data_IF_082074111088
#
_entry.id   IF_082074111088
#
_cell.length_a   1.000
_cell.length_b   1.000
_cell.length_c   1.000
_cell.angle_alpha   90.00
_cell.angle_beta   90.00
_cell.angle_gamma   90.00
#
_symmetry.space_group_name_H-M   'P 1'
#
loop_
_entity.id
_entity.type
_entity.pdbx_description
1 polymer ?
#
# COMPACT_ATOMS: atom_id res chain seq x y z
N UNK A 1 -25.53 -15.20 31.97
CA UNK A 1 -24.76 -14.09 32.48
C UNK A 1 -23.90 -13.62 31.27
N UNK A 2 -23.46 -12.79 30.59
CA UNK A 2 -24.19 -12.09 29.38
C UNK A 2 -24.97 -12.53 28.46
N UNK A 3 -25.95 -12.01 28.55
CA UNK A 3 -27.26 -11.99 27.21
C UNK A 3 -26.14 -10.77 26.26
N UNK A 4 -24.97 -10.71 25.67
CA UNK A 4 -23.98 -9.83 24.53
C UNK A 4 -24.89 -10.40 23.52
N UNK A 5 -26.25 -10.48 22.87
CA UNK A 5 -26.83 -10.25 21.84
C UNK A 5 -25.98 -9.24 20.62
N UNK A 6 -26.01 -9.26 19.43
CA UNK A 6 -25.93 -8.89 18.24
C UNK A 6 -26.05 -7.16 18.52
N UNK A 7 -27.30 -6.85 19.52
CA UNK A 7 -28.23 -5.17 19.33
C UNK A 7 -26.92 -4.80 20.42
N UNK A 8 -26.57 -5.32 21.81
CA UNK A 8 -25.96 -4.75 22.99
C UNK A 8 -24.51 -4.19 22.06
N UNK A 9 -24.11 -5.30 21.44
CA UNK A 9 -22.69 -5.11 20.25
C UNK A 9 -22.44 -3.72 19.97
N UNK A 10 -23.89 -3.65 19.17
CA UNK A 10 -24.24 -2.43 18.13
C UNK A 10 -24.19 -1.04 18.59
N UNK A 11 -25.11 -1.02 20.19
CA UNK A 11 -25.20 0.03 20.96
C UNK A 11 -23.49 0.76 21.14
N UNK A 12 -23.42 -0.06 21.73
CA UNK A 12 -21.58 0.11 21.62
C UNK A 12 -20.50 0.26 20.37
N UNK A 13 -20.68 -0.24 19.66
CA UNK A 13 -19.93 0.24 18.24
C UNK A 13 -20.56 1.54 18.06
N UNK A 14 -21.63 1.75 18.03
CA UNK A 14 -22.05 3.15 17.49
C UNK A 14 -21.94 3.89 18.81
N UNK A 15 -21.93 4.09 20.23
CA UNK A 15 -21.15 4.74 21.01
C UNK A 15 -19.66 5.03 20.78
N UNK A 16 -18.94 3.66 20.74
CA UNK A 16 -17.47 3.61 19.81
C UNK A 16 -17.07 4.14 18.93
N UNK A 17 -18.15 4.41 17.76
CA UNK A 17 -17.40 5.11 16.54
C UNK A 17 -18.01 6.94 16.63
N UNK A 18 -19.17 7.26 17.94
CA UNK A 18 -19.18 8.74 17.97
C UNK A 18 -18.43 8.97 19.35
N UNK A 19 -17.62 8.47 19.68
CA UNK A 19 -16.19 8.83 20.40
C UNK A 19 -14.86 8.77 19.64
N UNK A 20 -15.11 8.33 18.99
CA UNK A 20 -13.45 7.35 17.88
C UNK A 20 -13.58 8.23 16.29
N UNK A 21 -15.05 8.40 16.16
CA UNK A 21 -15.61 8.91 14.61
C UNK A 21 -15.29 7.56 13.56
N UNK A 22 -16.50 7.44 12.63
CA UNK A 22 -16.37 6.07 11.53
C UNK A 22 -15.78 6.41 10.75
N UNK A 23 -14.69 7.53 10.47
CA UNK A 23 -13.36 7.72 9.49
C UNK A 23 -12.12 6.93 10.44
N UNK A 24 -11.96 6.85 11.97
CA UNK A 24 -10.82 6.21 12.92
C UNK A 24 -10.72 4.86 12.75
N UNK A 25 -11.78 4.22 13.18
CA UNK A 25 -12.51 2.93 13.17
C UNK A 25 -11.44 1.79 12.25
N UNK A 26 -11.89 2.34 10.72
CA UNK A 26 -10.98 1.33 9.74
C UNK A 26 -9.65 1.69 9.40
N UNK A 27 -9.15 2.80 9.58
CA UNK A 27 -7.59 3.35 9.85
C UNK A 27 -6.83 2.65 10.93
N UNK A 28 -7.49 2.20 12.08
CA UNK A 28 -6.84 1.86 13.52
C UNK A 28 -7.17 0.32 12.91
N UNK A 29 -8.30 -0.40 12.27
CA UNK A 29 -8.03 -1.74 12.26
C UNK A 29 -7.48 -1.72 10.84
N UNK A 30 -6.77 -0.95 9.80
CA UNK A 30 -5.68 -1.42 9.00
C UNK A 30 -4.68 -1.21 9.58
N UNK A 31 -4.29 -0.61 10.50
CA UNK A 31 -2.61 -0.40 11.65
C UNK A 31 -2.64 -1.78 11.99
N UNK A 32 -3.55 -2.18 13.01
CA UNK A 32 -3.63 -3.46 14.20
C UNK A 32 -3.65 -4.89 12.63
N UNK A 33 -4.25 -4.76 11.43
CA UNK A 33 -4.48 -5.84 10.39
C UNK A 33 -2.98 -5.92 10.11
N UNK A 34 -2.37 -4.99 9.75
CA UNK A 34 -0.88 -5.11 9.40
C UNK A 34 0.19 -5.35 9.97
N UNK A 35 -0.17 -4.90 11.36
CA UNK A 35 0.92 -5.62 12.33
C UNK A 35 0.57 -6.69 13.05
N UNK A 36 -0.94 -7.20 12.74
CA UNK A 36 -1.36 -8.75 13.06
C UNK A 36 -0.63 -9.58 12.05
N UNK A 37 -0.83 -9.65 10.51
CA UNK A 37 -0.11 -9.76 9.28
C UNK A 37 1.36 -9.99 9.41
N UNK A 38 2.44 -9.12 9.83
CA UNK A 38 3.41 -8.77 10.33
C UNK A 38 4.08 -10.15 11.27
N UNK A 39 3.33 -9.99 12.63
CA UNK A 39 3.04 -11.02 13.67
C UNK A 39 2.49 -12.40 13.37
N UNK A 40 1.50 -12.43 12.76
CA UNK A 40 1.60 -13.80 12.27
C UNK A 40 2.47 -14.37 10.86
N UNK A 41 3.01 -13.99 10.04
CA UNK A 41 4.54 -14.07 9.30
C UNK A 41 5.60 -14.25 10.44
N UNK A 42 6.12 -13.48 11.71
CA UNK A 42 7.22 -14.18 12.20
C UNK A 42 6.98 -14.80 13.11
N UNK A 43 5.45 -15.39 13.62
CA UNK A 43 4.94 -16.34 14.49
C UNK A 43 5.22 -17.83 13.53
N UNK A 44 4.91 -17.68 12.38
CA UNK A 44 5.31 -18.89 11.42
C UNK A 44 6.56 -19.09 11.42
N UNK A 45 7.36 -18.34 11.18
CA UNK A 45 8.67 -18.70 10.92
C UNK A 45 9.72 -18.97 12.06
N UNK A 46 9.01 -18.25 13.26
CA UNK A 46 9.54 -18.69 14.82
C UNK A 46 9.51 -20.45 14.47
N UNK A 47 8.32 -20.51 14.42
CA UNK A 47 7.64 -22.06 14.53
C UNK A 47 8.61 -22.97 13.52
N UNK A 48 8.24 -22.59 12.55
CA UNK A 48 9.18 -23.34 11.15
C UNK A 48 10.94 -23.46 11.85
N UNK A 49 11.36 -22.16 12.29
CA UNK A 49 12.48 -22.83 13.04
C UNK A 49 12.45 -23.94 14.18
N UNK A 50 11.47 -23.32 15.31
CA UNK A 50 12.04 -24.09 16.07
C UNK A 50 11.41 -25.62 16.11
N UNK A 51 10.16 -25.81 14.86
CA UNK A 51 10.03 -27.59 14.60
C UNK A 51 11.76 -27.73 13.67
N UNK A 52 12.43 -27.38 13.07
CA UNK A 52 13.61 -27.47 12.35
C UNK A 52 14.48 -27.65 13.25
N UNK A 53 15.16 -26.95 14.58
CA UNK A 53 16.48 -26.83 15.11
C UNK A 53 15.52 -28.17 16.25
N UNK A 54 14.67 -28.76 16.72
CA UNK A 54 13.96 -29.51 17.13
C UNK A 54 14.49 -31.04 16.63
N UNK A 55 14.16 -31.42 15.71
CA UNK A 55 14.55 -32.22 14.53
C UNK A 55 15.51 -32.82 14.06
N UNK A 56 16.82 -32.14 14.72
CA UNK A 56 17.84 -32.26 14.59
C UNK A 56 18.69 -33.15 15.26
N UNK A 57 17.41 -34.16 16.38
CA UNK A 57 18.21 -35.37 16.95
C UNK A 57 17.42 -36.16 16.42
N UNK A 58 16.74 -36.66 15.45
CA UNK A 58 16.14 -37.57 14.70
C UNK A 58 16.31 -37.43 13.21
N UNK A 59 16.91 -39.04 12.76
CA UNK A 59 17.05 -39.06 11.19
C UNK A 59 15.75 -39.35 10.61
N UNK A 60 15.73 -38.57 9.75
CA UNK A 60 14.32 -38.71 8.55
C UNK A 60 13.94 -40.07 8.12
N UNK A 61 12.63 -40.12 7.97
CA UNK A 61 12.31 -41.43 6.78
C UNK A 61 11.57 -40.38 5.70
N UNK A 62 12.39 -40.45 4.57
CA UNK A 62 11.95 -39.90 3.38
C UNK A 62 10.86 -40.10 2.61
N UNK A 63 9.97 -39.56 1.61
CA UNK A 63 9.03 -40.05 0.60
C UNK A 63 7.15 -39.49 1.02
N UNK A 64 6.87 -39.00 0.38
CA UNK A 64 6.44 -38.71 -0.84
C UNK A 64 5.44 -37.03 -1.01
N UNK A 65 6.15 -36.45 -2.31
CA UNK A 65 5.89 -35.92 -3.10
C UNK A 65 3.77 -36.35 -3.48
N UNK A 66 3.11 -35.84 -3.70
CA UNK A 66 1.98 -35.42 -3.81
C UNK A 66 0.84 -34.43 -4.04
N UNK A 67 -0.07 -34.16 -5.08
CA UNK A 67 0.13 -32.90 -6.22
C UNK A 67 -0.64 -32.31 -5.84
N UNK A 68 -0.68 -30.90 -6.82
CA UNK A 68 -1.24 -29.88 -6.89
C UNK A 68 -3.49 -30.28 -6.89
N UNK A 69 -3.84 -29.62 -6.09
CA UNK A 69 -5.13 -29.60 -7.11
C UNK A 69 -5.65 -27.63 -6.95
N UNK A 70 -4.85 -27.30 -8.08
CA UNK A 70 -5.89 -25.95 -8.60
C UNK A 70 -7.35 -26.23 -8.99
N UNK A 71 -7.71 -25.56 -8.28
CA UNK A 71 -8.90 -24.33 -8.97
C UNK A 71 -10.09 -24.40 -8.92
N UNK A 72 -10.30 -22.88 -8.74
CA UNK A 72 -11.56 -22.27 -8.43
C UNK A 72 -11.08 -20.89 -9.10
N UNK A 73 -11.12 -20.45 -10.26
CA UNK A 73 -11.23 -20.15 -11.46
C UNK A 73 -11.13 -18.28 -11.65
N UNK A 74 -10.20 -17.91 -12.27
CA UNK A 74 -10.00 -17.15 -12.66
C UNK A 74 -11.00 -16.73 -14.27
N UNK A 75 -11.78 -15.86 -14.04
CA UNK A 75 -12.37 -15.38 -15.46
C UNK A 75 -11.94 -14.34 -16.31
N UNK A 76 -12.26 -14.57 -18.01
CA UNK A 76 -11.26 -14.66 -18.91
C UNK A 76 -10.61 -13.72 -19.09
N UNK A 77 -9.39 -13.81 -19.73
CA UNK A 77 -8.71 -13.46 -20.88
C UNK A 77 -9.01 -13.76 -21.86
N UNK A 78 -9.23 -13.99 -23.31
CA UNK A 78 -9.00 -13.92 -24.78
C UNK A 78 -9.08 -12.71 -25.86
N UNK A 79 -8.35 -13.07 -27.28
CA UNK A 79 -6.76 -13.65 -27.00
C UNK A 79 -6.56 -12.81 -28.42
N UNK A 80 -5.21 -12.04 -28.72
CA UNK A 80 -5.21 -12.04 -30.03
C UNK A 80 -3.29 -12.01 -30.03
N UNK A 81 -2.88 -13.07 -30.19
CA UNK A 81 -1.56 -13.10 -31.16
C UNK A 81 -1.94 -13.83 -32.54
N UNK A 82 -1.82 -12.61 -33.31
CA UNK A 82 -2.21 -13.34 -35.12
C UNK A 82 -1.08 -11.65 -35.48
N UNK A 83 0.06 -12.27 -36.02
CA UNK A 83 1.06 -11.78 -36.96
C UNK A 83 0.65 -11.18 -38.65
N UNK A 84 0.57 -9.85 -38.83
CA UNK A 84 -0.12 -9.60 -39.95
C UNK A 84 0.57 -8.02 -40.40
N UNK A 85 1.67 -7.84 -41.16
CA UNK A 85 2.10 -6.24 -41.72
C UNK A 85 0.87 -5.85 -42.57
N UNK A 86 0.72 -4.58 -42.45
CA UNK A 86 1.27 -3.77 -43.56
C UNK A 86 0.54 -2.24 -43.24
N UNK A 87 1.77 -0.85 -43.51
CA UNK A 87 1.42 -0.09 -44.27
C UNK A 87 0.68 0.68 -43.50
N UNK A 88 1.49 2.02 -43.00
CA UNK A 88 1.34 3.47 -43.12
C UNK A 88 0.00 4.26 -42.74
N UNK A 89 -0.56 5.52 -42.84
CA UNK A 89 -1.20 6.45 -42.06
C UNK A 89 -1.15 6.95 -40.66
N UNK A 90 -0.90 7.37 -40.17
CA UNK A 90 -1.22 9.17 -40.10
C UNK A 90 -1.76 9.27 -38.84
N UNK A 91 -1.33 10.55 -38.18
CA UNK A 91 -1.27 10.95 -36.49
C UNK A 91 -2.50 10.90 -36.39
N UNK A 92 -2.81 10.21 -35.34
CA UNK A 92 -3.76 11.47 -33.86
C UNK A 92 -3.72 10.55 -32.65
N UNK A 93 -2.63 11.82 -31.72
CA UNK A 93 -2.25 11.32 -30.49
C UNK A 93 -3.49 10.46 -29.65
N UNK A 94 -2.35 9.63 -28.61
CA UNK A 94 -2.98 9.16 -27.81
C UNK A 94 -2.23 10.30 -26.70
N UNK A 95 -3.15 10.62 -26.16
CA UNK A 95 -3.16 11.63 -24.49
C UNK A 95 -2.64 10.46 -23.67
N UNK A 96 -1.24 10.76 -23.30
CA UNK A 96 -0.79 9.83 -22.26
C UNK A 96 -1.27 11.03 -21.38
N UNK A 97 -1.80 10.16 -19.89
CA UNK A 97 -2.68 10.39 -18.89
C UNK A 97 -0.88 10.87 -17.99
N UNK A 98 -0.65 12.12 -18.05
CA UNK A 98 0.65 12.48 -17.45
C UNK A 98 0.28 12.51 -15.86
N UNK A 99 0.85 11.80 -14.90
CA UNK A 99 0.59 11.50 -13.94
C UNK A 99 0.75 12.90 -13.02
N UNK A 100 -0.18 13.93 -12.60
CA UNK A 100 -0.68 15.13 -12.35
C UNK A 100 0.78 15.00 -11.07
N UNK A 101 1.92 15.87 -11.67
CA UNK A 101 2.98 16.49 -10.69
C UNK A 101 2.70 15.69 -9.13
N UNK A 102 3.36 14.96 -8.56
CA UNK A 102 3.82 14.11 -7.45
C UNK A 102 4.25 14.39 -6.59
N UNK A 103 4.95 16.16 -6.99
CA UNK A 103 5.69 16.97 -5.88
C UNK A 103 4.81 18.35 -5.79
N UNK A 104 4.38 18.64 -4.65
CA UNK A 104 4.24 20.05 -4.11
C UNK A 104 5.11 20.61 -3.22
N UNK A 105 5.52 21.75 -3.28
CA UNK A 105 6.44 22.67 -2.49
C UNK A 105 5.74 23.96 -2.02
N UNK A 106 6.04 24.79 -0.88
CA UNK A 106 6.03 25.52 -0.58
C UNK A 106 6.62 26.75 -0.64
N UNK A 107 6.37 27.70 -1.22
CA UNK A 107 7.10 28.60 -1.99
C UNK A 107 7.82 29.35 -0.41
N UNK A 108 7.62 29.65 0.78
CA UNK A 108 7.28 29.85 1.81
C UNK A 108 8.68 29.83 2.87
N UNK A 109 8.35 28.89 2.76
CA UNK A 109 9.49 27.33 3.82
C UNK A 109 10.48 26.82 3.11
N UNK A 110 10.22 27.22 1.45
CA UNK A 110 10.73 25.90 0.58
C UNK A 110 11.21 24.89 0.99
N UNK A 111 10.19 24.28 1.62
CA UNK A 111 9.45 22.58 1.68
C UNK A 111 9.28 21.92 0.52
N UNK A 112 9.67 21.11 -0.10
CA UNK A 112 9.13 20.33 -0.90
C UNK A 112 8.28 18.91 -0.01
N UNK A 113 7.33 18.51 -0.74
CA UNK A 113 6.53 17.17 -0.39
C UNK A 113 5.63 16.55 -0.96
N UNK A 114 5.39 15.02 -1.14
CA UNK A 114 4.75 14.42 -1.88
C UNK A 114 3.21 14.69 -2.14
N UNK A 115 2.24 14.29 -2.80
CA UNK A 115 1.48 15.03 -2.92
C UNK A 115 -0.12 13.79 -1.91
N UNK A 116 0.64 13.43 -1.56
CA UNK A 116 0.42 12.23 -0.35
C UNK A 116 0.24 12.74 0.92
N UNK A 117 1.20 13.92 0.89
CA UNK A 117 1.50 13.98 2.47
C UNK A 117 0.48 15.18 3.13
N UNK A 118 0.17 15.03 4.55
CA UNK A 118 -1.08 15.39 5.60
C UNK A 118 -0.71 16.85 5.45
N UNK A 119 0.47 17.66 5.43
CA UNK A 119 0.99 19.04 5.41
C UNK A 119 0.41 19.80 4.23
N UNK A 120 0.17 19.30 2.75
CA UNK A 120 -0.40 19.72 1.48
C UNK A 120 -1.30 20.29 1.79
N UNK A 121 -2.33 19.78 2.55
CA UNK A 121 -3.76 20.23 2.82
C UNK A 121 -3.72 21.28 3.61
N UNK A 122 -2.51 21.81 4.45
CA UNK A 122 -2.36 22.90 4.85
C UNK A 122 -1.86 24.05 4.34
N UNK A 123 -1.13 23.80 2.92
CA UNK A 123 -0.46 25.29 2.29
C UNK A 123 -1.22 25.70 1.76
N UNK A 124 -1.87 27.20 1.73
CA UNK A 124 -2.71 28.19 1.25
C UNK A 124 -2.13 28.02 -0.60
N UNK A 125 -3.28 27.83 -1.69
CA UNK A 125 -2.93 27.53 -2.58
C UNK A 125 -2.32 28.97 -3.78
N UNK A 126 -1.85 29.66 -3.14
CA UNK A 126 -1.20 30.95 -3.46
C UNK A 126 0.74 30.65 -3.01
N UNK A 127 0.80 29.35 -2.42
CA UNK A 127 1.89 29.25 -1.83
C UNK A 127 2.21 28.18 -2.33
N UNK A 128 1.81 27.23 -3.25
CA UNK A 128 1.69 26.12 -3.76
C UNK A 128 2.48 25.84 -5.28
N UNK A 129 3.81 25.60 -5.02
CA UNK A 129 4.45 25.34 -6.18
C UNK A 129 4.23 23.15 -6.75
N UNK A 130 4.08 23.44 -7.93
CA UNK A 130 4.27 22.02 -8.37
C UNK A 130 5.36 21.50 -9.35
N UNK A 131 5.92 20.36 -8.85
CA UNK A 131 6.82 19.69 -9.55
C UNK A 131 6.86 18.53 -10.20
N UNK A 132 6.73 18.19 -11.21
CA UNK A 132 7.48 16.40 -12.29
C UNK A 132 8.53 15.52 -11.26
N UNK A 133 9.50 16.30 -11.31
CA UNK A 133 10.70 15.24 -10.75
C UNK A 133 11.71 16.22 -9.32
N UNK A 134 11.74 15.09 -8.54
CA UNK A 134 12.43 16.14 -7.31
C UNK A 134 13.76 17.25 -7.70
N UNK A 135 13.96 16.40 -8.68
CA UNK A 135 15.77 16.91 -9.34
C UNK A 135 15.41 18.92 -9.32
N UNK A 136 14.37 19.31 -10.45
CA UNK A 136 13.75 20.31 -10.52
C UNK A 136 13.32 21.20 -9.30
N UNK A 137 12.66 20.25 -7.95
CA UNK A 137 12.48 21.09 -6.86
C UNK A 137 14.31 21.55 -5.87
N UNK A 138 14.76 20.23 -6.32
CA UNK A 138 16.20 20.55 -5.78
C UNK A 138 17.03 21.54 -5.95
N UNK A 139 17.04 21.34 -7.98
CA UNK A 139 17.85 22.68 -8.39
C UNK A 139 17.34 24.26 -8.17
N UNK A 140 15.93 24.15 -8.28
CA UNK A 140 15.30 25.20 -7.48
C UNK A 140 15.60 25.60 -5.69
N UNK A 141 16.01 25.07 -5.17
CA UNK A 141 16.66 24.97 -4.11
C UNK A 141 15.85 24.98 -2.56
N UNK A 142 14.49 23.85 -3.09
CA UNK A 142 13.78 23.68 -2.25
C UNK A 142 14.47 22.22 -1.36
N UNK A 143 13.56 21.94 -0.23
CA UNK A 143 14.43 21.00 0.65
C UNK A 143 13.77 20.04 1.42
N UNK A 144 13.60 18.80 0.71
CA UNK A 144 12.85 17.57 1.30
C UNK A 144 12.22 17.91 2.51
N UNK A 145 10.58 17.34 2.57
CA UNK A 145 9.91 17.47 4.17
C UNK A 145 10.73 16.17 4.77
N UNK A 146 11.05 16.21 6.26
CA UNK A 146 11.70 15.69 6.86
C UNK A 146 10.53 14.40 7.43
N UNK A 147 9.76 14.84 7.19
CA UNK A 147 8.19 13.90 7.59
C UNK A 147 8.15 13.38 6.03
N UNK A 148 8.21 13.37 4.59
CA UNK A 148 8.29 12.79 3.70
C UNK A 148 9.21 11.46 3.51
N UNK A 149 10.75 11.91 4.19
CA UNK A 149 11.30 11.36 3.89
C UNK A 149 12.18 10.05 4.36
N UNK A 150 10.85 9.42 5.78
CA UNK A 150 11.53 8.21 6.01
C UNK A 150 11.43 6.96 5.60
N UNK A 151 10.75 7.18 4.22
CA UNK A 151 11.13 6.11 3.30
C UNK A 151 11.91 6.00 1.73
N UNK A 152 12.35 6.82 1.53
CA UNK A 152 13.97 6.48 0.65
C UNK A 152 14.80 5.52 0.90
N UNK A 153 14.84 3.92 -0.17
CA UNK A 153 15.60 3.51 0.37
C UNK A 153 16.77 3.60 -0.17
N UNK A 154 17.94 4.00 0.37
CA UNK A 154 19.23 4.38 -0.06
C UNK A 154 20.09 3.55 -1.22
#
# INVERSE_FOLDING_TARGET
MFDIGLQEMLVIGVLALLVFGPGKLPELGRMVGRALREFRRASDEFRSTVETNLHINDPDPIIAPTPASVDAAPAPVLPSEAEGAVAAGDATLVVAVEPGEPYCAQRTSRLFHKSDCSWVTRIPEPERAYFKHVVDAREQGYVTCPVCEPWEPA
#
